data_IF_709025499601
#
_entry.id   IF_709025499601
#
_cell.length_a   1.000
_cell.length_b   1.000
_cell.length_c   1.000
_cell.angle_alpha   90.00
_cell.angle_beta   90.00
_cell.angle_gamma   90.00
#
_symmetry.space_group_name_H-M   'P 1'
#
loop_
_entity.id
_entity.type
_entity.pdbx_description
1 polymer ?
#
# COMPACT_ATOMS: atom_id res chain seq x y z
N UNK A 1 -18.62 -23.65 -12.51
CA UNK A 1 -18.35 -22.61 -11.61
C UNK A 1 -17.04 -22.90 -10.69
N UNK A 2 -16.17 -22.47 -10.99
CA UNK A 2 -14.61 -22.35 -10.62
C UNK A 2 -14.65 -21.89 -9.35
N UNK A 3 -14.22 -22.31 -8.11
CA UNK A 3 -14.82 -21.45 -6.73
C UNK A 3 -13.59 -20.12 -6.91
N UNK A 4 -14.14 -18.90 -6.98
CA UNK A 4 -13.29 -17.66 -6.49
C UNK A 4 -12.20 -17.61 -5.33
N UNK A 5 -11.55 -18.87 -5.01
CA UNK A 5 -10.89 -18.66 -3.83
C UNK A 5 -9.30 -18.99 -5.07
N UNK A 6 -8.29 -19.63 -3.59
CA UNK A 6 -6.59 -20.19 -3.57
C UNK A 6 -7.14 -21.19 -4.07
N UNK A 7 -7.73 -21.90 -5.15
CA UNK A 7 -7.91 -23.22 -4.95
C UNK A 7 -7.35 -23.63 -6.84
N UNK A 8 -6.21 -24.70 -6.06
CA UNK A 8 -5.65 -25.05 -7.59
C UNK A 8 -6.45 -25.99 -8.37
N UNK A 9 -6.37 -25.13 -10.25
CA UNK A 9 -7.52 -26.00 -10.84
C UNK A 9 -7.32 -27.60 -10.48
N UNK A 10 -8.38 -28.44 -10.64
CA UNK A 10 -8.50 -29.88 -10.94
C UNK A 10 -7.66 -30.46 -12.15
N UNK A 11 -8.06 -29.99 -12.45
CA UNK A 11 -7.28 -30.55 -14.41
C UNK A 11 -6.41 -29.32 -14.88
N UNK A 12 -5.46 -29.77 -15.42
CA UNK A 12 -4.44 -28.42 -16.35
C UNK A 12 -4.71 -28.48 -17.09
N UNK A 13 -5.12 -26.73 -16.74
CA UNK A 13 -5.82 -25.94 -18.17
C UNK A 13 -4.67 -25.78 -19.05
N UNK A 14 -5.55 -25.48 -20.30
CA UNK A 14 -4.99 -25.25 -21.24
C UNK A 14 -4.74 -23.73 -21.44
N UNK A 15 -3.40 -23.30 -21.91
CA UNK A 15 -3.08 -21.99 -21.84
C UNK A 15 -3.65 -20.49 -21.75
N UNK A 16 -4.65 -20.78 -22.34
CA UNK A 16 -5.94 -19.60 -22.65
C UNK A 16 -6.79 -19.33 -21.30
N UNK A 17 -6.75 -21.17 -21.01
CA UNK A 17 -8.28 -21.20 -19.65
C UNK A 17 -7.10 -20.91 -18.42
N UNK A 18 -6.27 -20.32 -18.55
CA UNK A 18 -4.96 -20.14 -17.51
C UNK A 18 -4.85 -19.11 -17.47
N UNK A 19 -5.11 -17.90 -18.46
CA UNK A 19 -5.15 -16.60 -18.36
C UNK A 19 -6.67 -16.19 -18.20
N UNK A 20 -7.28 -16.76 -18.66
CA UNK A 20 -8.64 -16.43 -18.44
C UNK A 20 -8.85 -16.22 -16.76
N UNK A 21 -8.56 -17.33 -16.40
CA UNK A 21 -9.03 -17.76 -14.82
C UNK A 21 -7.99 -16.46 -13.79
N UNK A 22 -7.24 -16.39 -14.58
CA UNK A 22 -5.82 -15.83 -13.82
C UNK A 22 -6.30 -13.73 -13.51
N UNK A 23 -7.03 -13.63 -14.79
CA UNK A 23 -7.77 -12.42 -15.09
C UNK A 23 -8.81 -11.89 -14.61
N UNK A 24 -9.65 -13.14 -14.03
CA UNK A 24 -10.96 -13.01 -13.31
C UNK A 24 -10.66 -12.64 -12.17
N UNK A 25 -9.55 -13.85 -12.02
CA UNK A 25 -9.74 -13.69 -10.16
C UNK A 25 -8.77 -12.64 -9.91
N UNK A 26 -8.28 -11.78 -10.51
CA UNK A 26 -7.18 -10.28 -10.77
C UNK A 26 -8.38 -9.67 -10.39
N UNK A 27 -9.03 -8.87 -11.54
CA UNK A 27 -10.21 -8.22 -11.80
C UNK A 27 -11.26 -8.54 -10.60
N UNK A 28 -12.14 -9.71 -9.89
CA UNK A 28 -12.47 -9.67 -8.83
C UNK A 28 -12.06 -9.71 -7.51
N UNK A 29 -10.42 -9.87 -6.88
CA UNK A 29 -9.76 -9.34 -6.06
C UNK A 29 -9.42 -7.56 -5.59
N UNK A 30 -9.44 -7.11 -6.88
CA UNK A 30 -9.63 -5.55 -7.38
C UNK A 30 -10.92 -5.19 -6.95
N UNK A 31 -12.13 -5.76 -6.94
CA UNK A 31 -13.52 -5.19 -6.84
C UNK A 31 -13.71 -5.37 -5.48
N UNK A 32 -13.24 -6.43 -5.04
CA UNK A 32 -13.47 -6.93 -3.56
C UNK A 32 -12.04 -5.49 -2.92
N UNK A 33 -11.11 -5.50 -3.29
CA UNK A 33 -10.27 -4.20 -2.68
C UNK A 33 -10.87 -3.22 -2.32
N UNK A 34 -11.33 -2.65 -3.97
CA UNK A 34 -12.17 -1.13 -3.82
C UNK A 34 -13.18 -1.21 -3.22
N UNK A 35 -14.34 -1.98 -2.61
CA UNK A 35 -15.74 -1.96 -1.96
C UNK A 35 -14.89 -2.00 -0.21
N UNK A 36 -13.55 -3.00 0.02
CA UNK A 36 -12.97 -2.79 1.40
C UNK A 36 -12.57 -1.28 1.72
N UNK A 37 -11.77 -0.81 0.73
CA UNK A 37 -10.84 0.38 0.76
C UNK A 37 -12.81 1.53 1.42
N UNK A 38 -13.44 1.25 0.59
CA UNK A 38 -14.71 2.18 0.37
C UNK A 38 -15.56 2.04 1.85
N UNK A 39 -15.29 0.63 2.71
CA UNK A 39 -16.37 0.27 3.73
C UNK A 39 -15.15 0.74 4.66
N UNK A 40 -13.96 0.91 4.67
CA UNK A 40 -13.20 1.53 5.69
C UNK A 40 -13.15 2.90 5.87
N UNK A 41 -12.94 3.56 4.89
CA UNK A 41 -13.10 4.94 4.15
C UNK A 41 -14.66 5.44 5.12
N UNK A 42 -15.95 4.53 5.41
CA UNK A 42 -16.84 4.96 5.78
C UNK A 42 -16.65 4.70 7.24
N UNK A 43 -15.94 3.62 7.88
CA UNK A 43 -16.22 3.42 9.28
C UNK A 43 -15.11 4.66 9.63
N UNK A 44 -14.19 5.03 9.40
CA UNK A 44 -13.30 6.00 10.07
C UNK A 44 -13.72 7.20 9.79
N UNK A 45 -15.03 7.72 9.12
CA UNK A 45 -15.56 8.89 9.23
C UNK A 45 -16.50 8.53 9.66
N UNK A 46 -17.17 7.92 10.28
CA UNK A 46 -18.23 7.42 11.18
C UNK A 46 -17.75 7.73 12.92
N UNK A 47 -16.61 7.20 13.17
CA UNK A 47 -16.05 7.21 14.18
C UNK A 47 -15.51 8.60 15.07
N UNK A 48 -15.89 9.58 14.57
CA UNK A 48 -15.53 10.68 14.96
C UNK A 48 -14.40 11.15 15.76
N UNK A 49 -13.18 10.89 15.10
CA UNK A 49 -11.84 11.17 15.20
C UNK A 49 -10.77 11.67 14.14
N UNK A 50 -10.81 12.33 14.08
CA UNK A 50 -9.79 13.25 13.47
C UNK A 50 -8.69 12.69 13.07
N UNK A 51 -8.31 11.79 12.92
CA UNK A 51 -6.84 11.03 12.51
C UNK A 51 -6.34 10.43 11.25
N UNK A 52 -6.38 11.57 10.37
CA UNK A 52 -6.28 11.22 8.53
C UNK A 52 -5.28 10.27 8.69
N UNK A 53 -4.37 10.59 9.50
CA UNK A 53 -3.00 9.52 9.75
C UNK A 53 -3.30 8.09 9.45
N UNK A 54 -3.73 7.77 10.71
CA UNK A 54 -3.92 6.34 11.10
C UNK A 54 -5.24 5.74 9.95
N UNK A 55 -5.80 6.82 8.86
CA UNK A 55 -6.71 5.51 7.99
C UNK A 55 -5.83 6.30 6.89
N UNK A 56 -4.93 7.47 6.64
CA UNK A 56 -3.58 7.02 5.48
C UNK A 56 -2.93 6.22 5.96
N UNK A 57 -2.36 5.61 6.99
CA UNK A 57 -1.91 4.40 7.07
C UNK A 57 -2.60 2.96 6.85
N UNK A 58 -2.93 3.02 7.60
CA UNK A 58 -4.23 1.91 7.08
C UNK A 58 -4.40 1.41 5.52
N UNK A 59 -5.23 2.12 5.25
CA UNK A 59 -4.98 2.54 3.35
C UNK A 59 -4.03 2.11 3.19
N UNK A 60 -2.63 2.39 3.70
CA UNK A 60 -1.53 2.06 2.64
C UNK A 60 -1.29 0.26 3.33
N UNK A 61 -1.62 0.34 4.52
CA UNK A 61 -1.31 -1.37 4.71
C UNK A 61 -2.46 -2.55 3.64
N UNK A 62 -3.79 -1.85 4.00
CA UNK A 62 -4.41 -2.78 2.92
C UNK A 62 -4.31 -2.70 1.36
N UNK A 63 -4.00 -1.70 1.10
CA UNK A 63 -3.22 -1.58 -0.60
C UNK A 63 -2.19 -2.83 -0.71
N UNK A 64 -1.14 -2.97 0.22
CA UNK A 64 0.18 -3.32 0.25
C UNK A 64 -0.50 -5.09 0.57
N UNK A 65 -0.77 -5.05 1.46
CA UNK A 65 -1.49 -6.71 1.77
C UNK A 65 -2.65 -7.25 0.46
N UNK A 66 -2.78 -6.38 -0.08
CA UNK A 66 -3.84 -7.01 -1.31
C UNK A 66 -3.01 -7.07 -2.89
N UNK A 67 -2.06 -6.25 -2.14
CA UNK A 67 -0.93 -6.32 -3.63
C UNK A 67 -0.05 -7.61 -3.54
N UNK A 68 0.48 -7.79 -2.07
CA UNK A 68 0.38 -9.10 -1.80
C UNK A 68 0.00 -10.42 -2.09
N UNK A 69 -1.52 -10.65 -1.85
CA UNK A 69 -2.57 -11.53 -2.22
C UNK A 69 -2.57 -11.22 -3.88
N UNK A 70 -2.84 -10.59 -4.62
CA UNK A 70 -2.83 -9.91 -5.60
C UNK A 70 -1.73 -11.18 -6.46
N UNK A 71 -0.72 -10.82 -6.20
CA UNK A 71 0.30 -11.53 -6.74
C UNK A 71 0.52 -13.26 -6.16
N UNK A 72 -0.50 -13.63 -4.88
CA UNK A 72 -0.17 -15.40 -5.11
C UNK A 72 -1.37 -15.43 -5.72
N UNK A 73 -2.12 -15.27 -6.50
CA UNK A 73 -3.56 -15.32 -7.51
C UNK A 73 -2.90 -16.82 -8.68
N UNK A 74 -1.75 -15.81 -8.73
CA UNK A 74 -1.97 -16.53 -10.04
C UNK A 74 -0.92 -17.72 -9.81
N UNK A 75 -0.26 -17.97 -8.98
CA UNK A 75 0.67 -19.00 -8.42
C UNK A 75 0.04 -20.52 -8.61
N UNK A 76 -0.73 -21.23 -7.98
CA UNK A 76 -1.53 -21.96 -8.50
C UNK A 76 -1.63 -22.37 -9.39
N UNK A 77 -1.98 -21.63 -10.32
CA UNK A 77 -2.15 -21.95 -11.78
C UNK A 77 -1.32 -22.15 -12.59
N UNK A 78 0.03 -21.44 -12.96
CA UNK A 78 0.97 -21.45 -13.72
C UNK A 78 1.56 -22.36 -13.08
N UNK A 79 1.77 -22.68 -11.91
CA UNK A 79 2.90 -23.92 -11.31
C UNK A 79 2.12 -25.14 -11.91
N UNK A 80 1.10 -25.59 -12.01
CA UNK A 80 -0.01 -26.69 -12.74
C UNK A 80 0.52 -26.71 -13.72
N UNK A 81 0.33 -25.23 -14.62
CA UNK A 81 0.78 -25.41 -16.08
C UNK A 81 1.89 -25.71 -16.39
N UNK A 82 3.62 -25.13 -15.34
CA UNK A 82 4.21 -25.90 -16.07
C UNK A 82 4.91 -26.92 -15.36
N UNK A 83 4.52 -27.40 -14.59
CA UNK A 83 4.55 -29.27 -14.05
C UNK A 83 4.43 -29.97 -14.98
N UNK A 84 2.94 -29.47 -15.98
CA UNK A 84 2.73 -30.43 -16.85
C UNK A 84 4.00 -31.35 -17.76
N UNK A 85 4.03 -32.40 -17.63
CA UNK A 85 4.93 -33.22 -18.30
C UNK A 85 4.76 -33.44 -19.89
N UNK A 86 3.63 -33.49 -20.15
CA UNK A 86 3.25 -33.49 -21.43
C UNK A 86 3.98 -32.59 -22.45
N UNK A 87 4.36 -31.53 -22.01
CA UNK A 87 5.46 -30.69 -23.08
C UNK A 87 6.76 -31.13 -22.63
N UNK A 88 7.04 -32.09 -22.12
CA UNK A 88 8.38 -32.46 -22.39
C UNK A 88 9.01 -32.28 -20.71
N UNK A 89 9.63 -33.31 -20.34
CA UNK A 89 10.04 -33.29 -19.05
C UNK A 89 11.46 -32.38 -18.79
N UNK A 90 12.24 -31.67 -19.54
CA UNK A 90 13.21 -30.44 -19.47
C UNK A 90 12.07 -29.48 -19.53
N UNK A 91 11.66 -29.14 -20.57
CA UNK A 91 11.04 -27.91 -20.69
C UNK A 91 9.94 -27.74 -19.42
N UNK A 92 9.36 -28.23 -19.07
CA UNK A 92 8.62 -28.24 -17.49
C UNK A 92 9.51 -28.39 -16.06
N UNK A 93 10.61 -28.94 -16.06
CA UNK A 93 11.67 -28.66 -15.19
C UNK A 93 12.18 -27.35 -14.85
N UNK A 94 12.87 -26.63 -16.15
CA UNK A 94 13.37 -25.31 -16.33
C UNK A 94 12.59 -24.40 -16.32
N UNK A 95 10.94 -24.30 -16.58
CA UNK A 95 10.09 -23.37 -16.89
C UNK A 95 9.65 -23.13 -15.23
N UNK A 96 9.25 -24.66 -14.91
CA UNK A 96 9.03 -24.29 -13.25
C UNK A 96 10.07 -23.43 -12.33
N UNK A 97 11.37 -23.92 -12.38
CA UNK A 97 12.15 -23.50 -11.95
C UNK A 97 12.50 -22.11 -12.03
N UNK A 98 12.61 -21.58 -13.21
CA UNK A 98 12.36 -19.72 -13.77
C UNK A 98 11.69 -18.89 -13.02
N UNK A 99 9.85 -20.21 -13.38
CA UNK A 99 8.79 -19.40 -12.32
C UNK A 99 9.08 -19.32 -11.08
N UNK A 100 9.45 -19.88 -10.21
CA UNK A 100 9.61 -20.45 -8.61
C UNK A 100 10.31 -19.17 -8.30
N UNK A 101 11.53 -19.00 -9.16
CA UNK A 101 12.76 -17.51 -8.36
C UNK A 101 11.78 -16.29 -8.78
N UNK A 102 11.22 -15.99 -9.92
CA UNK A 102 10.53 -15.19 -10.46
C UNK A 102 9.72 -14.55 -9.49
N UNK A 103 8.91 -15.59 -9.09
CA UNK A 103 8.02 -15.69 -7.92
C UNK A 103 8.22 -15.65 -6.63
N UNK A 104 9.40 -16.47 -6.30
CA UNK A 104 9.89 -15.54 -4.87
C UNK A 104 10.33 -14.48 -4.82
N UNK A 105 11.18 -14.16 -5.66
CA UNK A 105 11.67 -12.64 -5.36
C UNK A 105 11.16 -11.89 -5.17
N UNK A 106 9.37 -11.52 -5.95
CA UNK A 106 8.14 -10.86 -6.34
C UNK A 106 8.17 -10.97 -5.18
N UNK A 107 7.30 -12.01 -4.43
CA UNK A 107 7.07 -12.24 -3.28
C UNK A 107 7.71 -11.76 -2.44
N UNK A 108 8.89 -11.89 -1.96
CA UNK A 108 10.21 -11.39 -1.33
C UNK A 108 9.34 -9.69 -1.17
N UNK A 109 9.82 -8.97 -2.28
CA UNK A 109 9.28 -7.47 -2.72
C UNK A 109 8.78 -7.37 -1.49
N UNK A 110 7.17 -7.84 -1.91
CA UNK A 110 5.97 -7.42 -1.81
C UNK A 110 5.87 -7.58 -0.17
N UNK A 111 6.52 -8.71 0.37
CA UNK A 111 6.33 -8.94 1.98
C UNK A 111 7.44 -7.71 2.34
N UNK A 112 8.67 -7.49 2.02
CA UNK A 112 9.25 -6.20 2.77
C UNK A 112 8.07 -5.00 2.66
N UNK A 113 7.29 -4.60 1.48
CA UNK A 113 6.71 -3.58 1.47
C UNK A 113 5.45 -3.49 2.81
N UNK A 114 4.95 -4.50 2.96
CA UNK A 114 4.05 -4.65 4.02
C UNK A 114 4.40 -4.36 5.32
N UNK A 115 5.72 -5.25 5.60
CA UNK A 115 6.07 -5.26 7.05
C UNK A 115 6.57 -3.72 7.11
N UNK A 116 7.13 -2.63 5.65
CA UNK A 116 7.80 -1.56 5.68
C UNK A 116 6.25 -0.52 6.62
N UNK A 117 5.27 -0.69 5.58
CA UNK A 117 3.70 -0.36 5.97
C UNK A 117 3.55 -0.70 7.41
N UNK A 118 3.30 -1.70 8.18
CA UNK A 118 2.94 -2.29 8.99
C UNK A 118 4.15 -1.73 10.74
N UNK A 119 5.38 -1.08 9.92
CA UNK A 119 6.46 -0.72 11.02
C UNK A 119 6.25 0.76 11.06
N UNK A 120 5.19 1.45 9.69
CA UNK A 120 5.38 2.76 10.29
C UNK A 120 3.72 2.84 10.74
N UNK A 121 3.19 1.85 10.66
CA UNK A 121 1.53 2.17 11.44
C UNK A 121 2.39 2.18 13.02
N UNK A 122 3.16 0.97 13.04
CA UNK A 122 3.69 0.81 14.94
C UNK A 122 4.49 1.88 15.05
N UNK A 123 5.29 2.96 14.21
CA UNK A 123 5.96 3.95 14.58
C UNK A 123 5.11 5.11 14.84
N UNK A 124 5.35 5.61 15.91
CA UNK A 124 4.55 7.53 15.89
C UNK A 124 5.45 7.98 15.69
N UNK A 125 6.43 7.52 14.65
CA UNK A 125 7.17 8.46 14.03
C UNK A 125 7.11 9.28 12.80
N UNK A 126 7.34 10.90 12.52
CA UNK A 126 6.68 11.56 11.46
C UNK A 126 8.39 11.93 10.45
N UNK A 127 8.51 11.24 8.95
CA UNK A 127 9.69 11.31 8.36
C UNK A 127 10.07 12.99 8.10
N UNK A 128 8.81 13.83 7.96
CA UNK A 128 8.94 15.10 8.07
C UNK A 128 9.11 15.96 9.25
N UNK A 129 8.93 15.49 10.36
CA UNK A 129 9.11 16.12 10.96
C UNK A 129 9.01 15.32 13.01
N UNK A 130 8.98 15.94 14.10
CA UNK A 130 8.30 15.41 15.59
C UNK A 130 7.37 16.08 15.70
N UNK A 131 6.48 15.41 17.04
CA UNK A 131 5.29 16.53 17.38
C UNK A 131 6.35 17.05 18.75
N UNK A 132 5.96 18.66 18.47
CA UNK A 132 5.88 19.88 19.37
C UNK A 132 5.50 19.52 20.66
N UNK A 133 5.99 19.94 21.47
CA UNK A 133 6.16 20.15 22.76
C UNK A 133 5.27 21.38 23.16
N UNK A 134 4.66 21.50 23.99
CA UNK A 134 4.30 22.49 24.46
C UNK A 134 5.13 24.40 24.70
N UNK A 135 5.99 23.59 24.98
CA UNK A 135 7.19 24.61 25.15
C UNK A 135 7.52 25.83 23.84
N UNK A 136 7.23 24.54 23.12
CA UNK A 136 7.79 24.62 21.46
C UNK A 136 6.69 25.18 20.38
N UNK A 137 5.39 25.15 21.35
CA UNK A 137 4.53 26.10 20.39
C UNK A 137 3.94 27.12 21.37
N UNK A 138 4.38 27.51 22.37
CA UNK A 138 4.48 28.37 23.46
C UNK A 138 5.33 29.61 22.51
N UNK A 139 6.95 29.07 22.51
CA UNK A 139 7.19 30.00 21.75
C UNK A 139 7.49 30.28 20.35
N UNK A 140 6.62 29.57 19.34
CA UNK A 140 6.44 29.62 18.13
C UNK A 140 4.72 30.35 17.25
N UNK A 141 4.11 30.33 18.45
CA UNK A 141 2.40 30.87 18.72
C UNK A 141 1.30 29.65 18.45
N UNK A 142 0.52 29.90 18.79
CA UNK A 142 -0.33 28.91 18.89
C UNK A 142 -1.04 28.79 17.97
N UNK A 143 -0.93 29.36 16.66
CA UNK A 143 -1.63 29.38 15.44
C UNK A 143 -0.72 28.49 14.22
N UNK A 144 -1.73 27.62 13.43
CA UNK A 144 -1.24 27.29 12.37
C UNK A 144 -1.31 28.36 10.90
N UNK A 145 -0.04 28.20 10.74
CA UNK A 145 -0.09 29.15 9.07
C UNK A 145 -0.75 28.52 8.30
N UNK A 146 -1.61 27.51 7.95
CA UNK A 146 -2.21 27.08 7.03
C UNK A 146 -3.35 27.44 7.19
N UNK A 147 -3.96 26.22 8.36
CA UNK A 147 -5.26 26.75 8.69
C UNK A 147 -6.07 27.89 9.53
N UNK A 148 -4.92 28.64 9.73
CA UNK A 148 -4.68 30.19 10.76
C UNK A 148 -5.68 29.59 11.94
N UNK A 149 -6.00 28.49 12.98
CA UNK A 149 -6.21 27.78 13.77
C UNK A 149 -5.85 27.76 14.54
N UNK A 150 -6.07 27.81 15.92
CA UNK A 150 -5.11 26.57 17.19
C UNK A 150 -4.54 25.26 16.68
N UNK A 151 -3.67 25.00 16.65
CA UNK A 151 -2.90 24.01 16.51
C UNK A 151 -3.49 22.86 17.12
N UNK A 152 -3.74 22.13 16.94
CA UNK A 152 -4.17 20.67 16.67
C UNK A 152 -3.44 19.29 16.49
N UNK A 153 -2.95 19.00 17.30
CA UNK A 153 -1.43 17.72 17.27
C UNK A 153 -0.39 18.78 16.07
N UNK A 154 0.06 19.66 16.82
CA UNK A 154 1.23 20.31 16.32
C UNK A 154 2.47 19.19 16.18
N UNK A 155 3.09 19.42 14.71
CA UNK A 155 4.12 18.68 14.07
C UNK A 155 5.33 20.28 14.05
N UNK A 156 6.38 19.68 14.79
CA UNK A 156 7.92 20.49 14.15
C UNK A 156 8.40 19.92 12.97
N UNK A 157 8.65 20.69 11.99
CA UNK A 157 9.39 20.05 10.72
C UNK A 157 10.83 20.21 11.15
N UNK A 158 12.01 19.40 10.22
CA UNK A 158 13.27 19.42 10.75
C UNK A 158 13.80 21.11 10.33
N UNK A 159 12.96 21.87 9.56
CA UNK A 159 12.60 23.44 9.64
C UNK A 159 12.68 24.36 10.48
N UNK A 160 12.48 23.48 11.80
CA UNK A 160 11.43 24.46 13.47
C UNK A 160 10.28 24.82 12.95
N UNK A 161 9.82 24.66 11.73
CA UNK A 161 8.27 25.52 11.30
C UNK A 161 7.08 24.88 12.06
N UNK A 162 6.10 24.90 12.49
CA UNK A 162 5.40 24.34 13.59
C UNK A 162 3.74 24.24 12.71
N UNK A 163 3.20 23.43 12.26
CA UNK A 163 1.74 23.31 11.57
C UNK A 163 0.66 22.36 12.70
N UNK A 164 -0.36 22.30 12.19
CA UNK A 164 -0.81 20.95 12.46
C UNK A 164 -0.72 19.75 11.66
N UNK A 165 -0.39 18.43 12.10
CA UNK A 165 -0.02 17.49 11.12
C UNK A 165 -0.86 17.47 10.06
N UNK A 166 -2.51 17.41 10.41
CA UNK A 166 -3.58 17.44 9.02
C UNK A 166 -2.58 18.38 8.07
N UNK A 167 -2.47 19.51 8.43
CA UNK A 167 -2.79 20.84 7.21
C UNK A 167 -1.41 20.54 6.67
N UNK A 168 -0.28 19.95 6.72
CA UNK A 168 0.95 19.85 6.24
C UNK A 168 1.24 18.82 5.80
N UNK A 169 0.26 17.47 6.54
CA UNK A 169 0.49 16.17 5.74
C UNK A 169 -0.19 16.46 4.50
N UNK A 170 -1.74 17.13 4.06
CA UNK A 170 -2.34 17.69 2.87
C UNK A 170 -1.44 18.26 2.05
N UNK A 171 -0.48 19.28 2.42
CA UNK A 171 0.36 20.47 1.82
C UNK A 171 0.66 19.17 1.09
N UNK A 172 1.65 18.33 1.74
CA UNK A 172 3.11 17.61 1.30
C UNK A 172 2.72 16.60 0.56
N UNK A 173 1.09 16.41 -0.06
CA UNK A 173 0.62 15.58 -1.36
C UNK A 173 0.57 16.18 -2.67
N UNK A 174 0.85 17.63 -2.36
CA UNK A 174 0.78 18.86 -3.39
C UNK A 174 2.45 18.90 -3.85
N UNK A 175 3.18 19.86 -2.49
CA UNK A 175 3.96 20.48 -2.70
C UNK A 175 5.33 19.73 -1.52
N UNK A 176 6.39 19.83 -1.85
CA UNK A 176 7.51 18.66 -1.29
C UNK A 176 8.48 19.43 -0.10
N UNK A 177 7.71 21.12 0.39
CA UNK A 177 8.24 22.30 0.48
C UNK A 177 8.16 22.84 1.68
N UNK A 178 8.58 23.13 3.02
CA UNK A 178 7.58 23.62 3.91
C UNK A 178 7.21 25.20 3.38
N UNK A 179 5.32 25.32 4.05
CA UNK A 179 5.31 26.37 3.48
C UNK A 179 5.42 27.57 3.84
N UNK A 180 6.45 28.06 4.76
CA UNK A 180 6.76 28.81 5.29
C UNK A 180 8.10 29.61 4.25
N UNK A 181 9.06 28.37 4.46
CA UNK A 181 10.14 28.95 4.31
C UNK A 181 10.80 27.81 2.98
N UNK A 182 10.22 27.07 2.48
CA UNK A 182 10.64 26.43 1.51
C UNK A 182 11.54 25.36 1.26
N UNK A 183 11.84 24.56 2.54
CA UNK A 183 13.19 23.97 2.31
C UNK A 183 12.40 22.50 2.37
N UNK A 184 13.33 21.86 1.56
CA UNK A 184 12.82 20.61 0.64
C UNK A 184 12.79 19.21 2.25
N UNK A 185 11.46 18.34 1.93
CA UNK A 185 11.43 17.70 2.82
C UNK A 185 11.62 16.05 2.41
N UNK A 186 12.40 15.28 2.53
CA UNK A 186 12.76 14.40 1.70
C UNK A 186 11.79 13.28 1.43
N UNK A 187 11.36 12.93 0.60
CA UNK A 187 10.42 11.59 0.29
C UNK A 187 10.81 10.60 1.28
N UNK A 188 9.66 10.10 1.73
CA UNK A 188 9.58 8.45 1.94
C UNK A 188 9.77 7.31 1.53
N UNK A 189 10.84 6.83 1.58
CA UNK A 189 10.86 6.00 0.20
C UNK A 189 10.20 4.69 -0.36
N UNK A 190 9.18 5.08 0.09
CA UNK A 190 7.66 4.09 0.32
C UNK A 190 6.51 4.83 -0.53
N UNK A 191 5.86 4.45 -1.68
CA UNK A 191 4.50 5.10 -2.23
C UNK A 191 4.02 5.22 -1.21
N UNK A 192 2.98 5.77 -0.71
CA UNK A 192 2.01 6.55 0.01
C UNK A 192 0.67 5.80 -1.23
N UNK A 193 -0.06 5.18 -0.52
CA UNK A 193 -1.95 4.73 -0.62
C UNK A 193 -2.86 5.44 0.45
N UNK A 194 -2.31 6.53 0.60
CA UNK A 194 -3.02 7.80 1.67
C UNK A 194 -4.26 8.07 1.18
N UNK A 195 -4.39 8.66 -0.17
CA UNK A 195 -5.20 8.85 -0.96
C UNK A 195 -6.48 7.85 -1.70
N UNK A 196 -6.17 6.27 -0.51
CA UNK A 196 -6.48 5.33 -1.58
C UNK A 196 -6.73 4.98 -2.85
N UNK A 197 -5.48 5.85 -3.60
CA UNK A 197 -5.36 4.45 -4.85
C UNK A 197 -5.06 3.34 -5.10
N UNK A 198 -5.13 2.43 -6.13
CA UNK A 198 -5.03 1.05 -5.94
C UNK A 198 -4.02 1.02 -7.68
N UNK A 199 -3.46 -0.27 -7.07
CA UNK A 199 -2.15 -0.15 -8.48
C UNK A 199 -3.17 -0.49 -9.50
N UNK A 200 -2.92 0.29 -11.01
CA UNK A 200 -3.93 -0.42 -12.14
C UNK A 200 -3.22 -1.68 -12.63
N UNK A 201 -1.74 -2.02 -12.11
CA UNK A 201 -1.17 -3.34 -12.86
C UNK A 201 -1.58 -4.03 -12.39
N UNK A 202 -1.67 -5.13 -13.46
CA UNK A 202 -2.24 -6.81 -13.90
C UNK A 202 -1.10 -7.53 -13.34
N UNK A 203 -1.12 -8.00 -12.49
CA UNK A 203 -0.26 -10.04 -11.98
C UNK A 203 -0.53 -10.80 -12.57
N UNK A 204 0.00 -10.75 -13.95
CA UNK A 204 -0.25 -11.99 -15.03
C UNK A 204 0.69 -13.32 -14.32
N UNK A 205 1.72 -12.52 -13.77
CA UNK A 205 3.04 -13.55 -13.80
C UNK A 205 2.87 -13.63 -11.68
#
# INVERSE_FOLDING_TARGET
MYPLVLLPPKSVPPFWHALFIILVNDSMARQAAMVFKCILLMYYKNTGGHNYRKQGQMLTLVEYTLLLYRTLLPTPVWYRFFLNKEYGSIFSSVTAGLYLTFKLTSVIQKIRLVLAALRVLSRKEVHYGSSASTEQVSAAGDLCAICQEKLHSPIVLRCKHIFCEECVSEWFERERTCPLCRALVKPADIKSYSDGSTSLCFQFF
#
